data_IF_334186652174
#
_entry.id   IF_334186652174
#
_cell.length_a   1.000
_cell.length_b   1.000
_cell.length_c   1.000
_cell.angle_alpha   90.00
_cell.angle_beta   90.00
_cell.angle_gamma   90.00
#
_symmetry.space_group_name_H-M   'P 1'
#
loop_
_entity.id
_entity.type
_entity.pdbx_description
1 polymer ?
#
# COMPACT_ATOMS: atom_id res chain seq x y z
N UNK A 1 45.62 28.28 33.19
CA UNK A 1 44.07 28.89 32.43
C UNK A 1 44.39 29.20 30.69
N UNK A 2 44.31 28.72 29.68
CA UNK A 2 44.31 29.27 28.31
C UNK A 2 43.28 27.57 27.26
N UNK A 3 42.41 28.32 26.88
CA UNK A 3 41.34 27.84 26.03
C UNK A 3 41.61 27.01 25.38
N UNK A 4 40.65 25.96 25.38
CA UNK A 4 40.50 24.57 23.87
C UNK A 4 38.86 24.85 23.06
N UNK A 5 39.42 25.34 22.05
CA UNK A 5 38.65 25.82 20.99
C UNK A 5 38.39 24.22 20.45
N UNK A 6 36.78 24.24 20.77
CA UNK A 6 36.03 23.23 20.00
C UNK A 6 36.48 23.47 18.65
N UNK A 7 36.63 22.35 17.45
CA UNK A 7 36.79 22.05 16.51
C UNK A 7 35.20 21.97 15.85
N UNK A 8 35.09 22.25 14.53
CA UNK A 8 33.93 22.58 13.76
C UNK A 8 33.37 21.18 13.70
N UNK A 9 32.48 20.44 13.72
CA UNK A 9 31.71 19.77 13.12
C UNK A 9 30.72 20.11 12.28
N UNK A 10 30.79 20.12 11.36
CA UNK A 10 30.86 20.33 10.15
C UNK A 10 29.35 19.21 9.64
N UNK A 11 27.71 19.86 9.36
CA UNK A 11 26.88 18.97 9.25
C UNK A 11 26.96 18.25 8.22
N UNK A 12 27.13 16.93 8.27
CA UNK A 12 27.08 16.08 7.01
C UNK A 12 25.56 16.18 6.83
N UNK A 13 24.95 16.59 5.39
CA UNK A 13 23.96 16.09 4.68
C UNK A 13 24.43 15.31 3.47
N UNK A 14 23.56 14.34 2.65
CA UNK A 14 22.99 14.89 1.53
C UNK A 14 21.56 14.71 1.72
N UNK A 15 20.85 15.83 1.17
CA UNK A 15 19.72 15.73 0.70
C UNK A 15 18.90 14.42 -0.01
N UNK A 16 18.10 13.73 0.31
CA UNK A 16 17.82 12.73 -0.45
C UNK A 16 16.52 12.93 -0.90
N UNK A 17 16.98 13.86 -2.71
CA UNK A 17 16.12 14.26 -2.93
C UNK A 17 15.55 13.14 -4.08
N UNK A 18 14.04 13.09 -3.55
CA UNK A 18 13.50 12.07 -4.31
C UNK A 18 13.29 12.09 -5.80
N UNK A 19 14.27 11.72 -6.44
CA UNK A 19 13.94 11.52 -8.20
C UNK A 19 12.97 10.84 -8.55
N UNK A 20 11.91 11.16 -9.55
CA UNK A 20 11.04 10.76 -10.12
C UNK A 20 11.63 9.59 -11.30
N UNK A 21 11.78 8.42 -11.50
CA UNK A 21 11.53 7.91 -12.62
C UNK A 21 12.07 8.53 -14.33
N UNK A 22 13.33 8.73 -14.04
CA UNK A 22 13.69 9.34 -15.73
C UNK A 22 12.68 8.76 -16.88
N UNK A 23 11.98 9.38 -17.50
CA UNK A 23 11.25 8.46 -18.61
C UNK A 23 12.63 8.95 -19.68
N UNK A 24 13.06 7.69 -20.43
CA UNK A 24 13.53 7.49 -21.22
C UNK A 24 12.76 6.51 -21.63
N UNK A 25 11.48 6.11 -22.35
CA UNK A 25 11.28 4.78 -22.97
C UNK A 25 10.31 5.25 -24.51
N UNK A 26 11.50 4.92 -25.25
CA UNK A 26 11.39 5.09 -26.67
C UNK A 26 9.91 4.65 -27.22
N UNK A 27 9.49 4.92 -28.13
CA UNK A 27 8.64 4.44 -28.80
C UNK A 27 8.18 2.76 -28.99
N UNK A 28 7.31 2.02 -28.74
CA UNK A 28 6.46 1.23 -28.20
C UNK A 28 5.82 1.17 -27.52
N UNK A 29 4.71 0.77 -28.25
CA UNK A 29 2.76 0.91 -27.55
C UNK A 29 3.07 -0.14 -26.43
N UNK A 30 3.47 -0.26 -25.32
CA UNK A 30 4.02 -1.16 -24.40
C UNK A 30 3.25 -0.26 -23.03
N UNK A 31 1.75 -0.27 -22.49
CA UNK A 31 1.25 0.34 -21.33
C UNK A 31 2.18 -0.77 -20.24
N UNK A 32 3.10 -0.29 -19.41
CA UNK A 32 3.51 -0.81 -18.12
C UNK A 32 2.50 -1.02 -17.66
N UNK A 33 2.12 -2.63 -17.45
CA UNK A 33 1.30 -3.47 -16.65
C UNK A 33 1.70 -2.60 -15.26
N UNK A 34 0.51 -1.96 -14.69
CA UNK A 34 0.92 -1.72 -14.06
C UNK A 34 0.73 -2.53 -12.74
N UNK A 35 2.32 -2.96 -11.69
CA UNK A 35 1.73 -3.86 -10.23
C UNK A 35 1.39 -2.88 -9.46
N UNK A 36 -0.10 -3.32 -8.76
CA UNK A 36 -0.25 -2.52 -7.67
C UNK A 36 -0.18 -3.46 -6.37
N UNK A 37 0.32 -2.91 -5.04
CA UNK A 37 -0.11 -3.47 -4.62
C UNK A 37 -1.24 -2.90 -3.44
N UNK A 38 -2.01 -4.16 -3.04
CA UNK A 38 -3.31 -3.58 -1.67
C UNK A 38 -2.58 -4.05 -0.78
N UNK A 39 -3.07 -3.21 0.51
CA UNK A 39 -2.95 -3.57 1.91
C UNK A 39 -3.71 -2.65 2.96
N UNK A 40 -4.23 -4.25 3.66
CA UNK A 40 -5.07 -4.00 4.64
C UNK A 40 -4.48 -4.06 6.00
N UNK A 41 -4.27 -2.81 6.56
CA UNK A 41 -3.42 -2.59 7.57
C UNK A 41 -4.23 -2.63 9.15
N UNK A 42 -4.21 -4.33 9.31
CA UNK A 42 -4.85 -3.96 10.63
C UNK A 42 -3.83 -4.16 11.92
N UNK A 43 -4.60 -4.10 13.17
CA UNK A 43 -3.70 -3.74 14.49
C UNK A 43 -2.42 -4.78 14.41
N UNK A 44 -2.07 -5.94 14.31
CA UNK A 44 -1.45 -7.12 14.25
C UNK A 44 -1.38 -7.26 13.59
N UNK A 45 -1.76 -7.54 12.44
CA UNK A 45 -1.34 -8.38 10.83
C UNK A 45 -1.60 -7.56 9.68
N UNK A 46 -1.01 -7.46 8.56
CA UNK A 46 -1.72 -6.51 7.10
C UNK A 46 -1.62 -7.62 6.24
N UNK A 47 -2.79 -7.33 5.69
CA UNK A 47 -2.87 -8.57 4.57
C UNK A 47 -2.62 -7.58 3.52
N UNK A 48 -2.14 -8.97 2.70
CA UNK A 48 -1.68 -7.67 1.08
C UNK A 48 -2.17 -8.97 -0.43
N UNK A 49 -2.42 -8.32 -0.79
CA UNK A 49 -3.11 -8.49 -2.58
C UNK A 49 -2.08 -8.13 -3.56
N UNK A 50 -2.10 -8.43 -4.81
CA UNK A 50 -1.44 -7.60 -5.85
C UNK A 50 -2.25 -7.86 -7.05
N UNK A 51 -1.89 -7.03 -7.55
CA UNK A 51 -2.99 -7.19 -9.08
C UNK A 51 -1.22 -6.65 -10.37
N UNK A 52 -0.87 -7.67 -11.05
CA UNK A 52 -0.09 -7.59 -11.71
C UNK A 52 -0.78 -6.61 -13.40
N UNK A 53 -1.80 -6.90 -13.81
CA UNK A 53 -2.89 -6.60 -14.66
C UNK A 53 -3.18 -4.97 -14.85
N UNK A 54 -3.36 -4.70 -13.54
CA UNK A 54 -4.17 -3.46 -13.21
C UNK A 54 -5.58 -3.81 -13.64
N UNK A 55 -6.24 -5.35 -13.19
CA UNK A 55 -7.55 -5.47 -13.61
C UNK A 55 -7.97 -6.62 -12.24
N UNK A 56 -7.58 -7.63 -12.32
CA UNK A 56 -7.84 -8.36 -11.26
C UNK A 56 -6.73 -8.47 -9.85
N UNK A 57 -6.99 -8.02 -8.72
CA UNK A 57 -6.46 -8.05 -6.94
C UNK A 57 -6.59 -9.60 -7.12
N UNK A 58 -5.49 -10.27 -6.24
CA UNK A 58 -4.88 -11.57 -6.00
C UNK A 58 -4.43 -11.63 -4.65
N UNK A 59 -4.97 -12.32 -3.79
CA UNK A 59 -4.43 -12.42 -2.26
C UNK A 59 -3.22 -13.08 -2.60
N UNK A 60 -2.22 -12.20 -1.61
CA UNK A 60 -1.12 -12.49 -2.06
C UNK A 60 -0.03 -13.26 -0.65
N UNK A 61 0.07 -12.16 0.40
CA UNK A 61 0.19 -12.43 1.68
C UNK A 61 0.18 -12.05 2.56
N UNK A 62 0.07 -12.40 4.08
CA UNK A 62 -0.16 -11.83 5.50
C UNK A 62 1.17 -11.30 5.89
N UNK A 63 1.63 -10.15 6.48
CA UNK A 63 2.50 -9.95 7.29
C UNK A 63 2.04 -9.71 8.30
N UNK A 64 2.88 -9.73 9.63
CA UNK A 64 2.84 -9.06 10.99
C UNK A 64 3.29 -7.52 11.10
N UNK A 65 2.10 -7.21 11.80
CA UNK A 65 2.29 -5.44 11.97
C UNK A 65 3.44 -5.25 12.87
N UNK A 66 4.71 -5.66 12.89
CA UNK A 66 5.93 -5.77 13.75
C UNK A 66 7.25 -5.19 13.34
N UNK A 67 7.97 -4.40 13.90
CA UNK A 67 9.26 -4.12 13.41
C UNK A 67 9.01 -2.86 12.06
N UNK A 68 9.85 -2.92 11.34
CA UNK A 68 9.96 -2.48 10.11
C UNK A 68 9.25 -3.34 9.07
N UNK A 69 7.86 -2.72 9.38
CA UNK A 69 6.99 -3.08 7.86
C UNK A 69 7.16 -2.28 6.91
N UNK A 70 7.79 -1.61 6.84
CA UNK A 70 7.57 -0.61 5.54
C UNK A 70 8.95 -0.84 4.68
N UNK A 71 10.44 -1.73 5.39
CA UNK A 71 10.91 -1.97 4.77
C UNK A 71 10.87 -3.16 4.33
N UNK A 72 9.98 -4.41 4.73
CA UNK A 72 9.89 -5.40 3.88
C UNK A 72 8.49 -5.13 2.80
N UNK A 73 7.53 -4.11 2.77
CA UNK A 73 6.61 -3.64 1.92
C UNK A 73 8.07 -3.20 0.60
N UNK A 74 8.70 -2.42 0.90
CA UNK A 74 9.76 -1.70 -0.03
C UNK A 74 10.43 -2.90 -0.96
N UNK A 75 11.13 -4.22 -0.21
CA UNK A 75 11.41 -5.41 -0.32
C UNK A 75 10.37 -5.83 -1.67
N UNK A 76 8.94 -5.71 -1.06
CA UNK A 76 8.09 -6.46 -1.98
C UNK A 76 7.63 -6.26 -3.18
N UNK A 77 7.69 -4.59 -3.06
CA UNK A 77 7.43 -3.87 -4.41
C UNK A 77 8.64 -3.58 -5.27
N UNK A 78 9.82 -4.48 -4.86
CA UNK A 78 10.91 -4.42 -5.81
C UNK A 78 11.13 -5.73 -6.29
N UNK A 79 10.51 -6.68 -6.13
CA UNK A 79 10.47 -8.05 -6.10
C UNK A 79 9.07 -8.20 -6.95
N UNK A 80 8.32 -7.31 -7.23
CA UNK A 80 7.03 -7.45 -7.73
C UNK A 80 7.08 -6.71 -8.91
N UNK A 81 8.21 -5.58 -9.04
CA UNK A 81 8.31 -4.44 -9.92
C UNK A 81 6.95 -3.65 -9.86
N UNK A 82 6.12 -3.18 -8.48
CA UNK A 82 5.35 -2.48 -8.37
C UNK A 82 5.93 -1.33 -8.57
N UNK A 83 4.60 -0.34 -8.94
CA UNK A 83 4.78 1.12 -8.70
C UNK A 83 3.57 1.72 -8.00
N UNK A 84 2.62 1.33 -7.26
CA UNK A 84 1.50 1.83 -6.60
C UNK A 84 1.01 0.81 -5.66
N UNK A 85 0.86 1.54 -4.61
CA UNK A 85 0.58 1.16 -3.47
C UNK A 85 -0.86 1.67 -3.04
N UNK A 86 -1.71 0.58 -2.74
CA UNK A 86 -3.08 0.98 -2.09
C UNK A 86 -3.45 0.96 -0.71
N UNK A 87 -3.58 1.77 0.27
CA UNK A 87 -3.98 1.02 1.52
C UNK A 87 -5.34 1.47 1.79
N UNK A 88 -5.97 0.41 2.48
CA UNK A 88 -7.62 0.46 2.65
C UNK A 88 -7.49 1.17 3.76
N UNK A 89 -8.31 1.85 3.92
CA UNK A 89 -8.91 2.70 5.31
C UNK A 89 -10.62 2.16 5.94
N UNK A 90 -10.33 1.50 7.31
CA UNK A 90 -11.75 1.16 7.61
C UNK A 90 -12.74 2.19 7.73
N UNK A 91 -14.40 1.97 7.56
CA UNK A 91 -14.87 2.67 7.99
C UNK A 91 -14.78 3.73 9.40
N UNK A 92 -14.87 2.87 10.01
CA UNK A 92 -15.00 2.97 11.54
C UNK A 92 -13.53 3.64 11.98
N UNK A 93 -12.17 4.15 10.98
CA UNK A 93 -11.40 4.69 11.66
C UNK A 93 -11.49 6.35 11.30
N UNK A 94 -12.94 6.83 10.16
CA UNK A 94 -13.14 8.07 9.92
C UNK A 94 -13.16 9.08 11.29
N UNK A 95 -13.01 8.59 12.40
CA UNK A 95 -12.32 9.45 13.02
C UNK A 95 -11.05 10.40 13.31
N UNK A 96 -10.54 11.38 13.83
CA UNK A 96 -9.65 12.32 13.16
C UNK A 96 -8.14 11.29 13.63
N UNK A 97 -8.22 10.91 14.61
CA UNK A 97 -7.67 10.12 15.16
C UNK A 97 -7.02 8.34 14.44
N UNK A 98 -8.31 7.91 14.42
CA UNK A 98 -8.25 6.97 13.01
C UNK A 98 -7.62 7.00 11.94
N UNK A 99 -7.78 7.86 11.15
CA UNK A 99 -7.20 8.47 9.65
C UNK A 99 -5.88 8.48 9.72
N UNK A 100 -5.50 9.06 10.68
CA UNK A 100 -4.17 9.69 11.04
C UNK A 100 -3.21 8.67 10.98
N UNK A 101 -3.39 7.83 11.44
CA UNK A 101 -2.63 6.60 11.64
C UNK A 101 -2.80 5.49 9.86
N UNK A 102 -3.80 5.95 9.58
CA UNK A 102 -3.39 5.62 8.44
C UNK A 102 -2.56 6.53 7.19
N UNK A 103 -2.49 7.51 7.06
CA UNK A 103 -1.82 9.11 6.75
C UNK A 103 -0.69 8.86 6.92
N UNK A 104 -0.23 8.45 8.36
CA UNK A 104 1.25 8.39 8.63
C UNK A 104 1.62 7.12 8.36
N UNK A 105 1.28 6.02 7.81
CA UNK A 105 2.02 4.78 7.04
C UNK A 105 1.79 4.82 6.05
N UNK A 106 0.75 5.91 5.46
CA UNK A 106 0.82 6.22 4.08
C UNK A 106 2.28 7.25 3.68
N UNK A 107 2.62 8.09 3.94
CA UNK A 107 3.18 9.12 4.16
C UNK A 107 5.09 8.51 4.58
N UNK A 108 4.91 7.34 5.23
CA UNK A 108 6.50 7.17 5.96
C UNK A 108 6.65 5.57 4.36
N UNK A 109 5.60 5.35 3.72
CA UNK A 109 5.63 4.42 2.31
C UNK A 109 6.15 4.80 1.52
N UNK A 110 5.36 6.16 1.23
CA UNK A 110 5.75 7.36 0.30
C UNK A 110 7.30 7.82 0.37
N UNK A 111 7.38 8.26 0.98
CA UNK A 111 9.17 8.67 1.70
C UNK A 111 10.23 7.37 1.61
N UNK A 112 9.87 6.33 1.72
CA UNK A 112 10.96 5.09 2.11
C UNK A 112 10.80 4.46 0.42
N UNK A 113 9.57 4.37 -0.58
CA UNK A 113 9.82 3.52 -1.83
C UNK A 113 9.93 4.34 -2.73
N UNK A 114 9.44 6.19 -3.17
CA UNK A 114 9.14 6.84 -3.73
C UNK A 114 7.96 6.62 -4.80
N UNK A 115 7.62 5.58 -4.68
CA UNK A 115 6.22 5.35 -4.89
C UNK A 115 4.72 5.84 -4.89
N UNK A 116 4.25 5.58 -5.73
CA UNK A 116 2.71 6.26 -5.82
C UNK A 116 1.78 5.06 -4.33
N UNK A 117 1.68 6.44 -3.41
CA UNK A 117 0.47 5.67 -2.62
C UNK A 117 -0.64 6.05 -2.64
N UNK A 118 -1.86 5.19 -2.29
CA UNK A 118 -3.33 5.81 -2.44
C UNK A 118 -3.92 5.29 -1.27
N UNK A 119 -4.68 6.13 -0.55
CA UNK A 119 -5.26 6.14 0.38
C UNK A 119 -6.96 5.72 -0.16
N UNK A 120 -7.48 5.05 0.10
CA UNK A 120 -8.40 4.14 -0.19
C UNK A 120 -9.79 3.65 0.74
N UNK A 121 -11.08 4.62 0.88
CA UNK A 121 -12.07 4.52 1.71
C UNK A 121 -12.78 2.91 0.90
N UNK A 122 -12.67 2.39 2.28
CA UNK A 122 -13.99 0.65 2.26
C UNK A 122 -15.65 0.43 2.18
N UNK A 123 -15.92 1.50 0.96
CA UNK A 123 -17.39 2.11 1.26
C UNK A 123 -18.01 0.73 0.73
N UNK A 124 -18.46 0.13 1.55
CA UNK A 124 -19.95 -0.62 1.78
C UNK A 124 -19.75 -2.38 1.05
N UNK A 125 -19.16 -2.93 0.52
CA UNK A 125 -19.72 -4.29 0.45
C UNK A 125 -19.34 -5.28 0.76
N UNK A 126 -17.89 -5.23 1.57
CA UNK A 126 -16.71 -6.25 2.08
C UNK A 126 -16.79 -6.69 3.22
N UNK A 127 -17.79 -5.48 3.95
CA UNK A 127 -17.45 -6.06 5.71
C UNK A 127 -18.51 -7.02 5.50
N UNK A 128 -19.83 -7.08 5.18
CA UNK A 128 -20.43 -7.93 5.58
C UNK A 128 -20.04 -9.45 4.98
N UNK A 129 -19.40 -10.10 3.31
CA UNK A 129 -19.15 -10.63 3.24
C UNK A 129 -18.04 -11.45 4.25
N UNK A 130 -17.28 -10.62 4.43
CA UNK A 130 -16.31 -10.89 5.66
C UNK A 130 -16.42 -11.57 6.95
N UNK A 131 -17.50 -10.94 7.35
CA UNK A 131 -18.22 -11.01 8.55
C UNK A 131 -18.76 -13.10 8.56
N UNK A 132 -19.15 -12.90 7.25
CA UNK A 132 -19.58 -14.43 6.92
C UNK A 132 -18.70 -15.19 7.08
N UNK A 133 -17.50 -15.11 6.58
CA UNK A 133 -16.27 -16.16 6.57
C UNK A 133 -15.66 -16.04 7.79
N UNK A 134 -15.73 -14.73 8.62
CA UNK A 134 -15.58 -15.40 9.90
C UNK A 134 -16.39 -16.42 10.82
N UNK A 135 -17.62 -16.38 10.49
CA UNK A 135 -18.72 -17.23 10.89
C UNK A 135 -18.66 -18.85 10.92
N UNK A 136 -17.64 -18.96 9.53
CA UNK A 136 -17.51 -20.15 9.04
C UNK A 136 -16.83 -21.14 10.05
N UNK A 137 -16.47 -21.20 10.71
CA UNK A 137 -16.01 -21.92 11.89
C UNK A 137 -14.83 -23.12 11.65
N UNK A 138 -13.70 -22.59 10.51
CA UNK A 138 -12.38 -23.59 10.20
C UNK A 138 -11.64 -23.11 11.52
N UNK A 139 -10.42 -23.95 11.56
CA UNK A 139 -9.58 -23.54 12.42
C UNK A 139 -8.57 -22.30 12.46
N UNK A 140 -8.80 -21.74 13.76
CA UNK A 140 -9.25 -20.33 13.90
C UNK A 140 -8.11 -19.63 13.34
N UNK A 141 -7.00 -19.76 13.37
CA UNK A 141 -5.69 -19.33 12.95
C UNK A 141 -5.20 -19.53 11.52
N UNK A 142 -5.63 -20.29 10.74
CA UNK A 142 -4.94 -20.83 9.05
C UNK A 142 -6.38 -19.82 8.44
N UNK A 143 -7.61 -20.01 8.97
CA UNK A 143 -8.94 -19.03 8.59
C UNK A 143 -8.68 -17.78 8.36
N UNK A 144 -8.15 -17.57 9.74
CA UNK A 144 -7.92 -16.10 9.90
C UNK A 144 -6.56 -14.96 9.03
N UNK A 145 -5.90 -16.36 8.40
CA UNK A 145 -4.73 -15.91 7.39
C UNK A 145 -5.41 -15.34 6.27
N UNK A 146 -5.99 -16.68 5.74
CA UNK A 146 -6.78 -16.04 4.47
C UNK A 146 -7.66 -15.06 4.60
N UNK A 147 -8.64 -15.04 5.60
CA UNK A 147 -9.61 -13.80 5.61
C UNK A 147 -8.66 -12.39 5.47
N UNK A 148 -7.38 -12.05 6.46
CA UNK A 148 -6.72 -11.18 6.03
C UNK A 148 -6.22 -10.75 4.79
N UNK A 149 -6.08 -11.73 3.68
CA UNK A 149 -5.84 -12.11 2.61
C UNK A 149 -6.49 -11.52 1.48
N UNK A 150 -7.88 -12.31 1.62
CA UNK A 150 -8.89 -11.97 0.86
C UNK A 150 -9.61 -10.39 1.10
N UNK A 151 -9.49 -9.72 2.53
CA UNK A 151 -9.78 -8.82 2.66
C UNK A 151 -8.86 -7.69 1.77
N UNK A 152 -7.84 -7.74 1.93
CA UNK A 152 -6.48 -7.20 1.12
C UNK A 152 -7.07 -6.77 -0.64
N UNK A 153 -7.56 -8.28 -1.12
CA UNK A 153 -7.94 -8.11 -2.22
C UNK A 153 -9.15 -7.26 -2.65
N UNK A 154 -10.14 -7.83 -1.85
CA UNK A 154 -10.89 -7.10 -2.01
C UNK A 154 -11.15 -5.59 -2.05
N UNK A 155 -10.21 -5.00 -0.87
CA UNK A 155 -9.99 -3.26 -0.81
C UNK A 155 -9.53 -2.73 -2.14
N UNK A 156 -8.53 -3.58 -2.89
CA UNK A 156 -7.25 -3.48 -4.06
C UNK A 156 -8.33 -3.82 -5.58
N UNK A 157 -9.36 -5.01 -5.24
CA UNK A 157 -10.28 -5.15 -6.46
C UNK A 157 -11.41 -3.95 -6.37
N UNK A 158 -11.67 -2.88 -5.45
CA UNK A 158 -12.76 -2.19 -5.52
C UNK A 158 -11.96 -0.86 -5.81
N UNK A 159 -10.66 -0.59 -5.78
CA UNK A 159 -10.07 0.70 -6.32
C UNK A 159 -9.60 0.68 -7.81
N UNK A 160 -9.49 -1.20 -8.08
CA UNK A 160 -9.29 -1.27 -9.94
C UNK A 160 -10.34 -0.89 -10.40
N UNK A 161 -11.54 -1.36 -9.93
CA UNK A 161 -12.69 -1.11 -10.53
C UNK A 161 -13.37 0.43 -10.97
N UNK A 162 -12.79 0.84 -9.73
CA UNK A 162 -13.20 2.61 -9.89
C UNK A 162 -11.94 3.08 -10.90
N UNK A 163 -10.93 2.74 -10.57
CA UNK A 163 -10.28 3.27 -12.20
C UNK A 163 -10.72 3.03 -13.24
N UNK A 164 -11.18 1.55 -13.68
CA UNK A 164 -11.60 1.50 -14.82
C UNK A 164 -12.82 2.54 -15.06
N UNK A 165 -13.60 1.96 -14.33
CA UNK A 165 -14.89 3.03 -14.84
C UNK A 165 -14.65 4.64 -14.79
N UNK A 166 -13.88 5.10 -14.30
CA UNK A 166 -12.83 6.70 -14.26
C UNK A 166 -12.25 6.89 -15.99
N UNK A 167 -11.90 5.57 -16.18
CA UNK A 167 -11.03 5.96 -17.71
C UNK A 167 -11.71 5.21 -18.12
N UNK A 168 -13.17 4.46 -18.44
CA UNK A 168 -13.67 4.86 -19.73
C UNK A 168 -15.21 6.06 -19.16
N UNK A 169 -15.33 6.48 -18.55
CA UNK A 169 -16.06 7.85 -18.49
C UNK A 169 -15.58 8.92 -19.34
N UNK A 170 -13.77 8.80 -19.36
CA UNK A 170 -13.22 10.12 -19.80
C UNK A 170 -13.09 9.99 -21.28
N UNK A 171 -13.79 9.19 -21.83
CA UNK A 171 -13.58 9.07 -23.35
C UNK A 171 -14.25 9.71 -24.06
N UNK A 172 -14.15 10.85 -24.78
CA UNK A 172 -15.22 11.79 -25.69
C UNK A 172 -15.93 10.69 -26.95
N UNK A 173 -17.04 10.34 -27.02
CA UNK A 173 -17.94 10.13 -28.21
C UNK A 173 -17.96 10.52 -29.38
#
# INVERSE_FOLDING_TARGET
>A
MADGRWQKMQPTSPSAVCHPPSLLRTTLSYNPLVCVIGIDLGARRIGIAVSDSGILATPHSVMRNEGDVIAKLENLARELDADTFVVGIPKRAHSSAGEEKFRDFAERLRQRTCKQVVLWDESLSTVEAMERLRAAGRNRRDAQKDIDMYAAAVILQSYLDRRADQAMAGRPS
#
